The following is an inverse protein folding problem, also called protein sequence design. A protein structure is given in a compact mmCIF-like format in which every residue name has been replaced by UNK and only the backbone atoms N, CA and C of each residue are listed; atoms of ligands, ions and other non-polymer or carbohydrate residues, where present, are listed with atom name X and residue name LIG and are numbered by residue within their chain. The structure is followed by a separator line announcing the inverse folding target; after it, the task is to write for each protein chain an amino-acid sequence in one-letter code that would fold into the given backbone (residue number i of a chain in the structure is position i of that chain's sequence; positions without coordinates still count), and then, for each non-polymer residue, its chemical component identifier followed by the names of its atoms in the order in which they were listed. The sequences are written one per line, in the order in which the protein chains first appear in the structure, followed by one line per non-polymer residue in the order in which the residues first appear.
data_IF_948032013722
#
_entry.id   IF_948032013722
#
_cell.length_a   1.000
_cell.length_b   1.000
_cell.length_c   1.000
_cell.angle_alpha   90.00
_cell.angle_beta   90.00
_cell.angle_gamma   90.00
#
_symmetry.space_group_name_H-M   'P 1'
#
loop_
_entity.id
_entity.type
_entity.pdbx_description
1 polymer ?
#
# COMPACT_ATOMS: atom_id res chain seq x y z
N UNK A 1 -14.29 58.97 26.62
CA UNK A 1 -14.14 57.98 26.47
C UNK A 1 -13.38 56.99 27.04
N UNK A 2 -14.08 55.71 27.88
CA UNK A 2 -14.11 55.47 29.49
C UNK A 2 -13.19 54.30 29.03
N UNK A 3 -12.19 54.19 30.44
CA UNK A 3 -11.04 52.98 29.71
C UNK A 3 -11.94 51.66 30.33
N UNK A 4 -13.21 51.81 30.46
CA UNK A 4 -13.85 50.30 30.56
C UNK A 4 -13.89 49.90 28.85
N UNK A 5 -14.06 50.56 28.23
CA UNK A 5 -14.19 50.17 26.63
C UNK A 5 -12.57 49.58 26.45
N UNK A 6 -11.84 50.11 26.28
CA UNK A 6 -10.70 49.27 26.02
C UNK A 6 -10.13 48.14 26.59
N UNK A 7 -10.50 48.04 28.18
CA UNK A 7 -10.19 46.34 28.95
C UNK A 7 -11.56 45.63 28.55
N UNK A 8 -12.58 45.92 27.85
CA UNK A 8 -13.22 45.40 26.95
C UNK A 8 -12.75 44.45 25.33
N UNK A 9 -12.35 45.57 24.66
CA UNK A 9 -11.61 45.19 23.81
C UNK A 9 -10.74 43.95 23.62
N UNK A 10 -9.65 44.29 24.97
CA UNK A 10 -8.95 43.60 25.26
C UNK A 10 -8.98 42.44 25.26
N UNK A 11 -10.50 41.79 26.12
CA UNK A 11 -10.45 40.75 26.43
C UNK A 11 -11.05 39.85 25.26
N UNK A 12 -12.28 40.94 24.21
CA UNK A 12 -12.40 40.34 23.18
C UNK A 12 -11.31 39.54 22.48
N UNK A 13 -10.42 40.48 22.53
CA UNK A 13 -9.16 40.13 21.49
C UNK A 13 -8.60 38.70 21.79
N UNK A 14 -7.95 39.00 23.36
CA UNK A 14 -7.66 37.89 24.24
C UNK A 14 -8.28 35.93 23.42
N UNK A 15 -9.98 36.54 23.60
CA UNK A 15 -10.85 35.01 23.42
C UNK A 15 -10.45 34.84 21.94
N UNK A 16 -10.04 35.86 21.25
CA UNK A 16 -10.53 35.38 19.63
C UNK A 16 -9.09 34.59 19.49
N UNK A 17 -7.76 35.12 19.94
CA UNK A 17 -6.83 34.70 19.85
C UNK A 17 -6.72 32.89 20.43
N UNK A 18 -7.37 32.92 21.56
CA UNK A 18 -7.40 32.02 22.28
C UNK A 18 -7.74 30.62 21.79
N UNK A 19 -9.09 30.91 20.99
CA UNK A 19 -10.02 30.18 19.93
C UNK A 19 -9.38 29.61 18.52
N UNK A 20 -8.25 30.88 17.81
CA UNK A 20 -7.83 30.81 16.85
C UNK A 20 -6.33 29.64 17.34
N UNK A 21 -5.85 29.67 18.49
CA UNK A 21 -4.81 28.33 19.12
C UNK A 21 -5.45 26.79 19.16
N UNK A 22 -6.26 26.93 19.75
CA UNK A 22 -7.36 25.96 19.71
C UNK A 22 -7.74 25.41 18.57
N UNK A 23 -8.00 25.87 17.35
CA UNK A 23 -8.32 25.66 16.46
C UNK A 23 -7.34 25.26 15.67
N UNK A 24 -6.15 25.91 15.89
CA UNK A 24 -4.64 25.31 14.83
C UNK A 24 -4.29 23.92 16.03
N UNK A 25 -4.76 23.67 17.52
CA UNK A 25 -4.13 22.58 18.16
C UNK A 25 -4.77 21.30 17.73
N UNK A 26 -6.64 21.53 17.44
CA UNK A 26 -6.91 20.58 16.71
C UNK A 26 -6.29 20.42 15.51
N UNK A 27 -5.63 20.69 15.13
CA UNK A 27 -5.90 20.01 13.23
C UNK A 27 -3.87 19.61 13.39
N UNK A 28 -3.77 19.09 14.77
CA UNK A 28 -2.31 18.02 14.83
C UNK A 28 -2.80 17.15 15.89
N UNK A 29 -4.15 16.80 15.38
CA UNK A 29 -4.80 15.30 16.60
C UNK A 29 -3.14 14.51 15.00
N UNK A 30 -2.14 14.12 15.89
CA UNK A 30 -1.52 12.89 14.61
C UNK A 30 -2.25 11.59 14.65
N UNK A 31 -3.57 11.78 13.95
CA UNK A 31 -3.69 10.44 13.60
C UNK A 31 -2.06 9.33 13.83
N UNK A 32 -2.35 8.68 15.13
CA UNK A 32 -0.96 7.80 14.89
C UNK A 32 -1.66 6.90 14.19
N UNK A 33 -0.93 6.85 13.18
CA UNK A 33 -1.30 5.81 12.03
C UNK A 33 -1.34 4.09 13.00
N UNK A 34 -1.78 3.05 12.91
CA UNK A 34 -1.33 2.14 13.51
C UNK A 34 -0.67 1.79 13.10
N UNK A 35 0.82 1.49 14.32
CA UNK A 35 2.22 0.73 13.80
C UNK A 35 2.15 -0.11 13.92
N UNK A 36 1.50 -0.79 13.01
CA UNK A 36 0.81 -2.48 12.78
C UNK A 36 2.21 -2.53 11.62
N UNK A 37 3.35 -2.97 12.28
CA UNK A 37 4.61 -3.51 11.90
C UNK A 37 4.00 -5.29 11.31
N UNK A 38 3.41 -5.08 10.74
CA UNK A 38 3.21 -6.38 10.04
C UNK A 38 4.60 -7.21 9.57
N UNK A 39 5.21 -8.23 10.41
CA UNK A 39 6.26 -8.70 9.57
C UNK A 39 5.64 -10.03 8.64
N UNK A 40 5.54 -9.49 7.14
CA UNK A 40 5.60 -10.35 6.23
C UNK A 40 6.32 -11.44 6.05
N UNK A 41 6.54 -12.63 6.73
CA UNK A 41 6.92 -13.35 6.95
C UNK A 41 6.63 -14.23 5.69
N UNK A 42 7.25 -15.44 4.83
CA UNK A 42 6.93 -15.40 3.78
C UNK A 42 7.47 -17.08 4.33
N UNK A 43 6.05 -18.07 4.72
CA UNK A 43 6.09 -19.13 5.41
C UNK A 43 6.10 -20.28 4.23
N UNK A 44 7.20 -20.80 3.73
CA UNK A 44 6.94 -21.91 2.44
C UNK A 44 5.92 -22.08 1.51
N UNK A 45 5.12 -22.38 2.78
CA UNK A 45 3.69 -22.99 2.38
C UNK A 45 2.05 -22.60 2.95
N UNK A 46 1.99 -21.53 2.75
CA UNK A 46 1.06 -20.80 2.87
C UNK A 46 0.81 -19.08 2.23
N UNK A 47 0.00 -19.18 1.50
CA UNK A 47 0.02 -17.45 1.04
C UNK A 47 -0.96 -16.94 2.10
N UNK A 48 -0.52 -15.96 2.84
CA UNK A 48 -1.39 -15.27 3.69
C UNK A 48 -1.79 -14.20 3.00
N UNK A 49 -3.41 -14.04 3.83
CA UNK A 49 -3.79 -13.04 3.21
C UNK A 49 -4.06 -12.11 4.03
N UNK A 50 -3.79 -10.97 4.15
CA UNK A 50 -4.18 -9.59 5.05
C UNK A 50 -4.84 -8.73 4.55
N UNK A 51 -5.91 -8.11 5.29
CA UNK A 51 -7.14 -7.04 5.35
C UNK A 51 -6.83 -6.18 5.91
N UNK A 52 -7.09 -4.88 4.90
CA UNK A 52 -7.10 -3.26 5.36
C UNK A 52 -8.41 -2.76 4.78
N UNK A 53 -9.16 -1.44 5.30
CA UNK A 53 -10.15 -1.05 4.57
C UNK A 53 -10.18 -0.86 2.97
N UNK A 54 -9.10 -0.63 2.71
CA UNK A 54 -7.83 -0.08 1.51
C UNK A 54 -7.49 -0.97 0.46
N UNK A 55 -7.44 -2.62 0.92
CA UNK A 55 -6.70 -3.13 -0.07
C UNK A 55 -6.40 -4.79 0.90
N UNK A 56 -6.81 -5.62 -0.10
CA UNK A 56 -6.44 -6.99 0.42
C UNK A 56 -5.34 -7.61 -0.37
N UNK A 57 -4.78 -7.83 0.68
CA UNK A 57 -2.86 -8.13 0.47
C UNK A 57 -3.05 -9.55 0.17
N UNK A 58 -2.67 -10.39 -0.59
CA UNK A 58 -1.81 -11.85 -0.93
C UNK A 58 -0.30 -11.83 -0.89
N UNK A 59 -0.05 -12.63 -0.21
CA UNK A 59 1.80 -12.63 -0.27
C UNK A 59 1.74 -14.34 -1.01
N UNK A 60 2.91 -14.34 -1.96
CA UNK A 60 3.10 -15.96 -2.62
C UNK A 60 4.46 -15.62 -3.18
N UNK A 61 4.98 -17.51 -3.64
CA UNK A 61 6.13 -17.22 -4.18
C UNK A 61 5.52 -18.26 -5.50
N UNK A 62 6.52 -18.04 -6.79
CA UNK A 62 6.58 -18.85 -7.94
C UNK A 62 7.52 -19.08 -8.82
N UNK A 63 8.16 -19.96 -9.02
CA UNK A 63 9.40 -20.66 -9.91
C UNK A 63 8.89 -20.37 -11.40
N UNK A 64 9.86 -19.80 -12.22
CA UNK A 64 9.68 -19.83 -13.21
C UNK A 64 10.71 -19.50 -14.35
N UNK A 65 10.77 -19.40 -15.93
CA UNK A 65 11.80 -18.57 -16.69
C UNK A 65 12.02 -17.31 -15.86
N UNK A 66 12.92 -16.75 -16.50
CA UNK A 66 13.11 -15.06 -16.23
C UNK A 66 12.78 -14.25 -16.85
N UNK A 67 12.38 -13.57 -16.08
CA UNK A 67 11.24 -12.19 -16.53
C UNK A 67 9.83 -12.88 -16.52
N UNK A 68 9.30 -13.93 -16.50
CA UNK A 68 8.09 -14.05 -16.60
C UNK A 68 7.72 -13.96 -15.01
N UNK A 69 6.53 -13.47 -14.64
CA UNK A 69 5.62 -13.42 -13.81
C UNK A 69 4.20 -13.84 -14.08
N UNK A 70 3.87 -14.89 -13.33
CA UNK A 70 2.40 -15.18 -13.91
C UNK A 70 1.62 -14.19 -13.11
N UNK A 71 0.42 -13.69 -13.33
CA UNK A 71 -0.73 -12.84 -13.02
C UNK A 71 -2.17 -13.83 -13.37
N UNK A 72 -3.32 -13.14 -12.50
CA UNK A 72 -4.57 -13.83 -12.76
C UNK A 72 -5.06 -14.16 -14.46
N UNK A 73 -5.48 -15.04 -14.89
CA UNK A 73 -5.76 -15.32 -16.41
C UNK A 73 -7.19 -13.93 -16.46
N UNK A 74 -7.34 -13.61 -17.58
CA UNK A 74 -7.71 -12.41 -17.59
C UNK A 74 -8.05 -11.28 -16.81
N UNK A 75 -6.69 -11.00 -17.24
CA UNK A 75 -5.90 -9.96 -16.82
C UNK A 75 -5.30 -8.66 -17.89
N UNK A 76 -5.33 -7.29 -17.81
CA UNK A 76 -4.44 -6.45 -18.46
C UNK A 76 -3.80 -6.11 -17.66
N UNK A 77 -2.61 -5.73 -18.08
CA UNK A 77 -1.51 -4.71 -17.50
C UNK A 77 -1.67 -3.67 -17.88
N UNK A 78 -1.74 -2.91 -17.12
CA UNK A 78 -2.02 -1.09 -17.33
C UNK A 78 -0.83 -0.29 -16.93
N UNK A 79 0.08 -0.75 -16.27
CA UNK A 79 1.35 -0.14 -15.75
C UNK A 79 2.56 -0.97 -15.18
N UNK A 80 3.67 -0.88 -15.43
CA UNK A 80 4.88 -1.21 -15.09
C UNK A 80 5.85 -0.76 -14.22
N UNK A 81 6.40 -0.75 -13.59
CA UNK A 81 7.00 0.43 -12.89
C UNK A 81 8.06 0.08 -12.15
N UNK A 82 9.79 0.31 -12.11
CA UNK A 82 10.69 -0.17 -11.31
C UNK A 82 10.22 0.80 -9.65
N UNK A 83 10.65 0.02 -8.65
CA UNK A 83 10.74 0.87 -7.25
C UNK A 83 11.29 0.27 -6.68
N UNK A 84 12.16 1.25 -5.58
CA UNK A 84 13.60 0.68 -5.19
C UNK A 84 12.55 0.17 -3.60
N UNK A 85 13.20 -0.75 -2.78
CA UNK A 85 12.53 -1.54 -1.92
C UNK A 85 14.14 -1.55 -1.11
N UNK A 86 14.43 -1.88 0.43
CA UNK A 86 14.88 -1.88 1.28
C UNK A 86 15.85 -3.19 0.62
N UNK A 87 15.04 -4.20 0.22
CA UNK A 87 15.73 -5.53 0.04
C UNK A 87 16.31 -5.60 -1.69
N UNK A 88 16.21 -4.52 -2.42
CA UNK A 88 16.69 -4.43 -3.67
C UNK A 88 15.92 -3.53 -4.59
N UNK A 89 15.94 -3.75 -5.96
CA UNK A 89 15.05 -3.68 -6.88
C UNK A 89 13.65 -4.01 -7.46
N UNK A 90 12.61 -3.81 -6.79
CA UNK A 90 11.55 -4.46 -7.35
C UNK A 90 10.60 -3.75 -8.49
N UNK A 91 9.57 -4.58 -8.77
CA UNK A 91 8.60 -4.02 -10.17
C UNK A 91 7.51 -4.05 -9.63
N UNK A 92 6.83 -3.09 -9.87
CA UNK A 92 5.08 -2.78 -9.43
C UNK A 92 4.60 -2.68 -10.63
N UNK A 93 3.86 -3.84 -10.87
CA UNK A 93 2.44 -3.47 -11.81
C UNK A 93 0.90 -3.58 -11.48
N UNK A 94 0.27 -2.71 -12.29
CA UNK A 94 -0.84 -2.41 -11.96
C UNK A 94 -1.38 -3.17 -12.87
N UNK A 95 -2.55 -4.03 -12.65
CA UNK A 95 -3.48 -4.48 -13.95
C UNK A 95 -4.82 -4.86 -13.48
N UNK A 96 -5.97 -4.80 -14.12
CA UNK A 96 -7.60 -4.47 -14.17
C UNK A 96 -7.67 -6.27 -14.08
N UNK A 97 -8.50 -7.32 -13.42
CA UNK A 97 -8.61 -8.29 -13.71
C UNK A 97 -10.44 -7.65 -13.50
N UNK A 98 -11.60 -8.63 -14.47
CA UNK A 98 -12.27 -8.86 -14.13
C UNK A 98 -13.07 -10.50 -14.60
N UNK A 99 -13.83 -10.81 -14.64
CA UNK A 99 -14.53 -12.41 -15.02
C UNK A 99 -14.14 -12.66 -17.05
N UNK A 100 -14.26 -13.65 -16.64
CA UNK A 100 -14.21 -14.48 -18.15
C UNK A 100 -15.28 -13.93 -19.35
N UNK A 101 -15.01 -14.17 -20.09
CA UNK A 101 -16.72 -13.97 -21.04
C UNK A 101 -17.59 -15.18 -21.02
N UNK A 102 -17.54 -16.16 -20.55
CA UNK A 102 -18.39 -17.11 -19.67
C UNK A 102 -19.08 -16.71 -18.58
N UNK A 103 -18.39 -16.14 -17.60
CA UNK A 103 -18.80 -15.59 -16.40
C UNK A 103 -18.06 -14.34 -15.68
N UNK A 104 -19.08 -13.35 -16.70
CA UNK A 104 -18.25 -11.89 -16.22
C UNK A 104 -18.39 -11.57 -15.14
N UNK A 105 -17.53 -10.62 -14.40
CA UNK A 105 -17.74 -9.85 -13.16
C UNK A 105 -16.92 -8.62 -13.74
N UNK A 106 -17.15 -7.26 -12.87
CA UNK A 106 -16.81 -6.33 -12.84
C UNK A 106 -15.75 -6.18 -12.67
N UNK A 107 -14.38 -5.16 -13.56
CA UNK A 107 -12.79 -5.57 -13.33
C UNK A 107 -12.60 -4.62 -11.90
N UNK A 108 -11.55 -5.16 -11.51
CA UNK A 108 -11.23 -4.92 -9.93
C UNK A 108 -9.46 -4.43 -10.39
N UNK A 109 -8.91 -3.61 -9.72
CA UNK A 109 -7.79 -2.85 -9.86
C UNK A 109 -6.96 -3.80 -8.83
N UNK A 110 -5.94 -4.61 -9.40
CA UNK A 110 -5.16 -4.87 -8.29
C UNK A 110 -3.68 -4.40 -8.54
N UNK A 111 -3.07 -4.18 -7.71
CA UNK A 111 -1.46 -4.04 -7.67
C UNK A 111 -0.47 -5.06 -7.39
N UNK A 112 0.51 -5.48 -7.94
CA UNK A 112 1.85 -6.56 -7.44
C UNK A 112 3.10 -6.40 -7.70
N UNK A 113 3.91 -5.83 -6.46
CA UNK A 113 5.26 -5.74 -6.17
C UNK A 113 5.68 -7.17 -6.49
N UNK A 114 6.94 -7.36 -6.70
CA UNK A 114 7.41 -9.15 -7.14
C UNK A 114 9.30 -8.61 -7.18
N UNK A 115 10.04 -9.83 -6.55
CA UNK A 115 11.42 -9.63 -7.05
C UNK A 115 11.77 -11.51 -7.18
N UNK A 116 12.58 -11.22 -8.23
CA UNK A 116 13.07 -12.19 -9.06
C UNK A 116 14.58 -12.89 -8.06
N UNK A 117 14.50 -13.81 -8.24
CA UNK A 117 16.17 -14.24 -7.17
C UNK A 117 16.00 -15.70 -8.29
N UNK A 118 17.52 -15.74 -8.64
CA UNK A 118 18.17 -17.32 -9.14
C UNK A 118 17.89 -18.09 -8.06
N UNK A 119 17.78 -19.70 -8.17
CA UNK A 119 17.30 -20.62 -7.18
C UNK A 119 18.72 -21.35 -7.69
N UNK A 120 19.38 -21.30 -6.64
CA UNK A 120 20.97 -21.80 -6.69
C UNK A 120 20.92 -23.55 -7.06
N UNK A 121 19.77 -23.92 -6.51
CA UNK A 121 20.30 -25.37 -6.69
C UNK A 121 19.20 -26.38 -7.69
N UNK A 122 18.46 -25.45 -8.22
CA UNK A 122 17.90 -26.40 -9.65
C UNK A 122 18.32 -25.27 -10.61
N UNK A 123 19.35 -25.81 -11.90
CA UNK A 123 19.20 -25.51 -13.57
C UNK A 123 19.32 -23.43 -13.50
N UNK A 124 20.49 -23.31 -13.69
CA UNK A 124 20.83 -21.32 -13.71
C UNK A 124 19.57 -20.89 -15.09
N UNK A 125 18.71 -21.31 -15.21
CA UNK A 125 17.30 -21.23 -15.80
C UNK A 125 16.09 -20.50 -14.71
N UNK A 126 16.11 -21.60 -13.80
CA UNK A 126 14.67 -21.66 -12.87
C UNK A 126 14.98 -20.37 -11.85
N UNK A 127 14.43 -18.96 -12.27
CA UNK A 127 14.36 -18.28 -11.28
C UNK A 127 12.79 -18.16 -10.16
N UNK A 128 12.95 -18.00 -8.73
CA UNK A 128 12.12 -17.48 -7.93
C UNK A 128 11.11 -15.92 -8.07
N UNK A 129 10.13 -16.10 -8.51
CA UNK A 129 9.80 -14.96 -8.21
C UNK A 129 8.84 -14.82 -7.12
N UNK A 130 8.70 -13.90 -6.25
CA UNK A 130 8.35 -13.48 -4.42
C UNK A 130 7.54 -12.48 -4.94
N UNK A 131 6.42 -12.25 -4.66
CA UNK A 131 5.01 -11.44 -4.97
C UNK A 131 4.45 -10.38 -3.17
N UNK A 132 4.45 -9.63 -3.58
CA UNK A 132 3.17 -8.96 -2.67
C UNK A 132 1.85 -8.98 -3.60
N UNK A 133 0.80 -9.16 -3.54
CA UNK A 133 -0.34 -8.30 -4.82
C UNK A 133 -1.46 -8.35 -3.82
N UNK A 134 -2.21 -7.09 -4.15
CA UNK A 134 -3.27 -6.24 -3.15
C UNK A 134 -4.37 -5.97 -4.49
N UNK A 135 -5.23 -6.41 -3.73
CA UNK A 135 -7.13 -6.30 -4.51
C UNK A 135 -7.16 -5.21 -4.08
N UNK A 136 -7.44 -3.80 -4.82
CA UNK A 136 -8.10 -2.19 -4.43
C UNK A 136 -9.49 -2.89 -3.61
N UNK A 137 -9.59 -1.87 -2.84
CA UNK A 137 -11.33 -2.06 -2.60
C UNK A 137 -11.76 -1.04 -2.74
N UNK A 138 -12.81 -0.51 -2.96
CA UNK A 138 -13.59 0.33 -3.01
C UNK A 138 -12.82 1.38 -4.17
N UNK A 139 -12.68 2.92 -4.18
CA UNK A 139 -12.34 3.79 -4.76
C UNK A 139 -10.97 4.34 -4.60
N UNK A 140 -10.54 3.82 -3.62
CA UNK A 140 -9.14 4.46 -2.86
C UNK A 140 -7.80 3.76 -3.56
N UNK A 141 -7.56 3.78 -5.07
CA UNK A 141 -6.64 3.01 -5.85
C UNK A 141 -4.91 4.14 -5.20
N UNK A 142 -5.31 5.18 -5.38
CA UNK A 142 -3.66 6.04 -4.66
C UNK A 142 -3.76 5.32 -3.19
N UNK A 143 -4.30 5.59 -2.28
CA UNK A 143 -4.06 5.49 -1.28
C UNK A 143 -3.48 3.41 -0.74
N UNK A 144 -4.81 2.79 -1.67
CA UNK A 144 -4.23 1.22 -1.98
C UNK A 144 -2.79 0.82 -2.34
N UNK A 145 -2.43 1.79 -3.67
CA UNK A 145 -0.89 2.03 -3.92
C UNK A 145 0.38 2.11 -2.90
N UNK A 146 0.36 3.33 -2.42
CA UNK A 146 0.95 3.57 -1.23
C UNK A 146 0.89 2.76 -0.10
N UNK A 147 0.20 2.34 0.93
CA UNK A 147 0.03 1.41 1.61
C UNK A 147 0.33 -0.09 1.09
N UNK A 148 0.58 -0.60 0.16
CA UNK A 148 1.24 -1.58 -0.63
C UNK A 148 2.65 -1.59 -0.77
N UNK A 149 3.01 -0.07 -1.15
CA UNK A 149 4.17 -0.33 -1.43
C UNK A 149 5.18 0.05 0.12
N UNK A 150 4.36 0.79 1.49
CA UNK A 150 4.90 0.68 2.52
C UNK A 150 4.60 -0.43 3.05
N UNK A 151 3.81 -1.05 3.17
CA UNK A 151 3.92 -2.91 3.82
C UNK A 151 5.23 -3.73 3.07
N UNK A 152 5.67 -3.96 1.56
CA UNK A 152 6.75 -4.21 0.77
C UNK A 152 7.57 -3.67 1.01
N UNK A 153 7.95 -2.01 2.13
CA UNK A 153 9.53 -1.75 2.64
C UNK A 153 9.78 -2.44 4.21
N UNK A 154 8.62 -2.96 4.54
CA UNK A 154 8.82 -3.97 5.83
C UNK A 154 9.25 -5.27 5.24
N UNK A 155 8.89 -5.99 3.98
CA UNK A 155 8.82 -7.44 3.51
C UNK A 155 10.44 -7.80 3.74
N UNK A 156 10.24 -8.90 3.74
CA UNK A 156 11.68 -9.72 4.05
C UNK A 156 11.28 -10.94 3.49
N UNK A 157 12.39 -10.97 2.24
CA UNK A 157 12.30 -12.26 1.17
C UNK A 157 13.50 -12.69 1.67
N UNK A 158 14.19 -13.94 2.35
CA UNK A 158 14.52 -15.28 2.66
C UNK A 158 14.79 -16.14 1.91
#
# INVERSE_FOLDING_TARGET
MTKKYTIFICVIFLLISILIISFFAQKTSETKAPNISVTLTLDEHTGSVIWNDLIKITVGQQDGPTEHVGIRNHSEITNKESIDLPIGQAILIRFLHGGSAVYPAPDKVFYLIYIQKPVKEKSEELIRTFYIEGEVIGDSEIEAKEELIKLAHAWKVE
#
